data_IF_079843498603
#
_entry.id   IF_079843498603
#
_cell.length_a   1.000
_cell.length_b   1.000
_cell.length_c   1.000
_cell.angle_alpha   90.00
_cell.angle_beta   90.00
_cell.angle_gamma   90.00
#
_symmetry.space_group_name_H-M   'P 1'
#
loop_
_entity.id
_entity.type
_entity.pdbx_description
1 polymer ?
#
# COMPACT_ATOMS: atom_id res chain seq x y z
N UNK A 1 11.10 -0.70 -13.76
CA UNK A 1 9.89 -0.60 -12.78
C UNK A 1 10.18 0.29 -11.22
N UNK A 2 9.53 1.01 -10.81
CA UNK A 2 9.48 1.83 -9.45
C UNK A 2 8.63 0.65 -8.40
N UNK A 3 9.57 0.58 -7.43
CA UNK A 3 8.47 -0.04 -6.34
C UNK A 3 8.54 0.32 -5.32
N UNK A 4 7.55 0.26 -4.51
CA UNK A 4 7.04 0.48 -3.16
C UNK A 4 6.81 -0.28 -2.23
N UNK A 5 7.38 -0.06 -0.76
CA UNK A 5 6.47 -0.15 -0.16
C UNK A 5 5.17 0.43 1.01
N UNK A 6 4.63 0.17 1.52
CA UNK A 6 3.34 0.75 1.89
C UNK A 6 2.73 0.55 3.29
N UNK A 7 2.99 0.88 4.60
CA UNK A 7 2.85 -0.07 5.79
C UNK A 7 1.06 0.83 6.17
N UNK A 8 0.08 0.34 6.22
CA UNK A 8 -1.10 0.85 5.97
C UNK A 8 -1.74 0.54 7.81
N UNK A 9 -2.20 1.18 8.44
CA UNK A 9 -3.16 0.91 9.53
C UNK A 9 -4.71 1.80 9.30
N UNK A 10 -5.75 0.47 9.10
CA UNK A 10 -6.95 0.88 9.31
C UNK A 10 -7.42 0.26 10.52
N UNK A 11 -8.94 0.64 10.41
CA UNK A 11 -10.08 0.37 11.48
C UNK A 11 -10.54 -1.25 11.97
N UNK A 12 -10.51 -1.10 12.67
CA UNK A 12 -10.30 -2.79 13.84
C UNK A 12 -11.41 -3.42 12.66
N UNK A 13 -10.73 -4.84 12.75
CA UNK A 13 -11.96 -5.91 12.33
C UNK A 13 -12.41 -5.77 10.72
N UNK A 14 -11.85 -4.86 9.44
CA UNK A 14 -11.66 -4.74 8.29
C UNK A 14 -10.50 -4.53 7.89
N UNK A 15 -9.67 -5.45 8.11
CA UNK A 15 -8.24 -5.59 7.55
C UNK A 15 -8.55 -6.27 5.98
N UNK A 16 -9.59 -8.04 5.90
CA UNK A 16 -9.48 -7.94 4.78
C UNK A 16 -10.67 -7.55 4.28
N UNK A 17 -11.12 -6.57 4.12
CA UNK A 17 -12.25 -5.34 3.22
C UNK A 17 -10.91 -4.86 2.91
N UNK A 18 -10.24 -4.15 3.59
CA UNK A 18 -8.88 -3.08 2.88
C UNK A 18 -8.38 -3.88 1.78
N UNK A 19 -7.87 -5.15 2.49
CA UNK A 19 -6.80 -5.90 1.81
C UNK A 19 -7.52 -6.56 0.47
N UNK A 20 -8.99 -7.05 0.14
CA UNK A 20 -9.32 -7.04 -0.97
C UNK A 20 -9.43 -6.05 -2.10
N UNK A 21 -9.65 -4.81 -1.01
CA UNK A 21 -10.30 -3.33 -1.82
C UNK A 21 -8.66 -3.31 -2.97
N UNK A 22 -7.54 -3.18 -1.94
CA UNK A 22 -6.04 -2.80 -2.59
C UNK A 22 -5.66 -3.65 -3.54
N UNK A 23 -6.57 -5.17 -3.29
CA UNK A 23 -5.57 -6.03 -4.65
C UNK A 23 -6.71 -5.61 -5.97
N UNK A 24 -7.53 -4.73 -6.10
CA UNK A 24 -7.82 -4.09 -7.27
C UNK A 24 -7.43 -3.39 -8.03
N UNK A 25 -6.51 -2.61 -7.00
CA UNK A 25 -5.77 -1.74 -7.93
C UNK A 25 -4.20 -2.15 -8.27
N UNK A 26 -4.41 -1.82 -9.83
CA UNK A 26 -3.41 -2.32 -10.25
C UNK A 26 -2.02 -2.46 -10.31
N UNK A 27 -1.79 -1.74 -9.84
CA UNK A 27 -0.43 -1.24 -8.70
C UNK A 27 0.06 -2.02 -8.02
N UNK A 28 -0.76 -2.61 -7.10
CA UNK A 28 -0.49 -3.06 -6.42
C UNK A 28 -0.15 -4.70 -6.44
N UNK A 29 0.83 -5.11 -5.96
CA UNK A 29 1.08 -6.19 -6.60
C UNK A 29 1.13 -7.37 -5.34
N UNK A 30 1.35 -6.58 -3.87
CA UNK A 30 0.58 -7.65 -2.83
C UNK A 30 0.04 -6.62 -1.78
N UNK A 31 -0.81 -7.88 -1.03
CA UNK A 31 -1.39 -7.04 0.03
C UNK A 31 -1.71 -8.02 1.28
N UNK A 32 -0.52 -7.85 2.51
CA UNK A 32 -0.96 -9.00 3.29
C UNK A 32 -1.06 -8.22 4.71
N UNK A 33 -1.71 -9.13 5.79
CA UNK A 33 -1.98 -8.72 6.96
C UNK A 33 -0.88 -9.29 7.99
N UNK A 34 -0.84 -8.22 8.42
CA UNK A 34 0.68 -8.47 9.74
C UNK A 34 0.00 -8.37 10.92
N UNK A 35 0.64 -8.46 12.08
CA UNK A 35 0.68 -8.30 13.55
C UNK A 35 1.66 -7.12 13.47
N UNK A 36 1.34 -6.06 14.79
CA UNK A 36 2.87 -5.00 15.19
C UNK A 36 1.92 -3.84 14.88
N UNK A 37 2.91 -2.79 15.04
CA UNK A 37 2.21 -1.14 14.53
C UNK A 37 1.39 -0.97 13.55
N UNK A 38 1.47 -2.02 12.29
CA UNK A 38 1.03 -1.86 11.08
C UNK A 38 0.08 -3.16 11.03
N UNK A 39 -1.04 -2.79 10.16
CA UNK A 39 -1.80 -3.64 10.08
C UNK A 39 -2.07 -4.80 8.71
N UNK A 40 -1.03 -4.09 8.12
CA UNK A 40 -1.36 -3.85 6.14
C UNK A 40 -0.09 -3.81 5.62
N UNK A 41 0.87 -5.02 4.91
CA UNK A 41 2.19 -4.36 3.95
C UNK A 41 1.89 -5.07 2.80
N UNK A 42 1.95 -3.36 2.16
CA UNK A 42 1.28 -3.35 0.79
C UNK A 42 2.59 -3.57 -0.26
N UNK A 43 2.65 -4.23 -1.56
CA UNK A 43 3.73 -3.57 -2.61
C UNK A 43 3.26 -3.49 -3.33
N UNK A 44 3.79 -2.50 -4.06
CA UNK A 44 3.15 -1.46 -5.18
C UNK A 44 4.56 -1.90 -6.12
N UNK A 45 3.85 -1.79 -7.63
CA UNK A 45 4.97 -1.51 -8.81
C UNK A 45 4.44 -0.75 -9.98
N UNK A 46 5.02 0.35 -9.97
CA UNK A 46 4.28 0.97 -11.36
C UNK A 46 5.43 1.32 -12.60
N UNK A 47 5.42 1.77 -13.60
CA UNK A 47 6.29 2.22 -14.46
C UNK A 47 7.14 3.47 -14.20
N UNK A 48 6.10 4.41 -13.49
CA UNK A 48 7.35 5.76 -13.20
C UNK A 48 6.39 6.10 -11.87
N UNK A 49 7.74 6.92 -11.11
CA UNK A 49 7.25 7.17 -9.62
C UNK A 49 5.91 7.68 -9.55
N UNK A 50 5.97 8.99 -10.46
CA UNK A 50 4.40 9.74 -10.68
C UNK A 50 3.27 8.84 -10.22
N UNK A 51 3.00 7.64 -11.34
CA UNK A 51 2.22 6.97 -10.90
C UNK A 51 2.09 5.78 -9.74
N UNK A 52 3.37 5.96 -9.20
CA UNK A 52 3.13 5.15 -7.91
C UNK A 52 2.97 6.13 -6.65
N UNK A 53 3.40 7.67 -7.03
CA UNK A 53 2.39 8.51 -6.12
C UNK A 53 0.89 8.63 -6.27
N UNK A 54 0.56 8.65 -7.00
CA UNK A 54 -0.37 8.67 -7.62
C UNK A 54 -1.60 8.19 -6.82
N UNK A 55 -1.21 6.16 -6.96
CA UNK A 55 -2.33 5.39 -6.32
C UNK A 55 -2.17 5.57 -5.07
N UNK A 56 -1.00 5.99 -4.46
CA UNK A 56 -1.09 5.81 -2.75
C UNK A 56 -1.84 7.20 -2.74
N UNK A 57 -1.53 8.37 -3.12
CA UNK A 57 -2.31 9.43 -2.63
C UNK A 57 -3.73 9.63 -3.07
N UNK A 58 -4.26 9.14 -4.67
CA UNK A 58 -5.52 9.41 -5.04
C UNK A 58 -6.57 8.13 -4.76
N UNK A 59 -5.98 6.77 -4.34
CA UNK A 59 -6.61 5.66 -4.37
C UNK A 59 -6.27 5.06 -2.69
N UNK A 60 -5.70 4.56 -2.01
CA UNK A 60 -4.85 4.35 -0.91
C UNK A 60 -5.39 5.27 0.02
N UNK A 61 -4.97 6.27 0.13
CA UNK A 61 -5.03 7.12 1.50
C UNK A 61 -6.50 7.72 1.16
N UNK A 62 -7.05 7.58 0.48
CA UNK A 62 -8.58 8.25 0.50
C UNK A 62 -9.53 7.08 0.90
N UNK A 63 -9.13 5.91 1.12
CA UNK A 63 -9.80 4.87 1.59
C UNK A 63 -10.14 4.87 2.95
N UNK A 64 -12.20 4.85 2.74
CA UNK A 64 -12.94 5.08 3.81
C UNK A 64 -12.05 4.26 5.32
N UNK A 65 -11.86 3.28 5.49
CA UNK A 65 -11.25 2.50 6.64
C UNK A 65 -9.88 2.42 6.92
N UNK A 66 -9.05 3.13 5.78
CA UNK A 66 -7.26 3.83 6.05
C UNK A 66 -7.42 4.51 6.89
N UNK A 67 -6.58 4.67 8.06
CA UNK A 67 -6.20 5.63 9.03
C UNK A 67 -4.80 6.30 8.56
N UNK A 68 -3.82 5.52 8.74
CA UNK A 68 -2.64 6.03 8.44
C UNK A 68 -1.74 4.83 7.44
N UNK A 69 -0.90 5.95 6.92
CA UNK A 69 0.09 4.88 5.77
C UNK A 69 1.22 5.84 5.58
N UNK A 70 2.14 4.20 5.92
CA UNK A 70 3.36 4.97 5.93
C UNK A 70 4.60 4.31 4.24
N UNK A 71 4.60 5.43 3.67
CA UNK A 71 5.57 4.79 2.66
C UNK A 71 6.69 4.81 2.39
N UNK A 72 7.32 3.97 2.05
CA UNK A 72 8.51 3.53 1.60
C UNK A 72 9.16 3.33 -0.10
N UNK A 73 9.49 4.31 -0.32
CA UNK A 73 10.25 4.70 -1.75
C UNK A 73 11.07 3.48 -2.24
N UNK A 74 11.38 2.32 -3.05
CA UNK A 74 12.81 1.91 -3.31
C UNK A 74 13.23 2.54 -4.05
N UNK A 75 14.16 3.32 -3.72
CA UNK A 75 15.15 4.03 -4.63
C UNK A 75 16.51 3.43 -5.15
N UNK A 76 16.94 2.08 -4.63
CA UNK A 76 17.64 1.64 -4.92
C UNK A 76 18.03 -0.15 -4.16
N UNK A 77 18.21 -0.72 -5.08
CA UNK A 77 18.80 -2.45 -4.85
C UNK A 77 20.14 -2.49 -4.75
N UNK A 78 20.56 -2.82 -3.26
CA UNK A 78 21.84 -3.30 -2.88
C UNK A 78 22.05 -5.00 -2.50
N UNK A 79 22.96 -5.11 -3.54
CA UNK A 79 23.63 -6.55 -3.54
C UNK A 79 24.68 -7.01 -2.14
#
# INVERSE_FOLDING_TARGET
MVLAFVLVNCEMRVEKAVIDELKTFDAVKEAIGTFGVYDILVKLEADSDHKLRDVITQKIRKMDKVRTTTTLMIIQEWE
#
